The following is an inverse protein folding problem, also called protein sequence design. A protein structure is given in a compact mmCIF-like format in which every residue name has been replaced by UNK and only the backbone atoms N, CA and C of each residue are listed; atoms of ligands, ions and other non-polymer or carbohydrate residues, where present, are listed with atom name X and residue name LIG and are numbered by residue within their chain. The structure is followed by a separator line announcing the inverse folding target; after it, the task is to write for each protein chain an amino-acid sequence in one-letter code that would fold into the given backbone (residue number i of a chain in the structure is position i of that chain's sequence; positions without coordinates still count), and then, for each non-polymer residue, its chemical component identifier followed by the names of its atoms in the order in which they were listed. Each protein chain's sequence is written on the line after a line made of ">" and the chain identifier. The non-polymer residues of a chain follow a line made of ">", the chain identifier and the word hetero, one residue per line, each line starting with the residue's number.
data_IF_812920969531
#
_entry.id   IF_812920969531
#
_cell.length_a   1.000
_cell.length_b   1.000
_cell.length_c   1.000
_cell.angle_alpha   90.00
_cell.angle_beta   90.00
_cell.angle_gamma   90.00
#
_symmetry.space_group_name_H-M   'P 1'
#
loop_
_entity.id
_entity.type
_entity.pdbx_description
1 polymer ?
#
# COMPACT_ATOMS: atom_id res chain seq x y z
N UNK A 1 68.35 -33.69 46.22
CA UNK A 1 67.65 -32.33 45.30
C UNK A 1 66.60 -33.17 44.30
N UNK A 2 65.40 -33.77 44.51
CA UNK A 2 64.87 -34.51 43.02
C UNK A 2 63.90 -33.46 42.29
N UNK A 3 64.47 -33.43 41.09
CA UNK A 3 63.84 -32.90 39.57
C UNK A 3 62.65 -32.88 39.28
N UNK A 4 61.08 -32.62 39.76
CA UNK A 4 59.71 -33.17 39.25
C UNK A 4 59.68 -32.54 37.47
N UNK A 5 59.69 -33.75 37.09
CA UNK A 5 59.67 -33.29 35.40
C UNK A 5 57.88 -33.17 35.27
N UNK A 6 57.27 -32.40 35.29
CA UNK A 6 56.23 -32.24 34.30
C UNK A 6 55.75 -32.16 32.71
N UNK A 7 55.71 -33.80 32.75
CA UNK A 7 55.19 -33.58 31.33
C UNK A 7 53.45 -33.12 31.23
N UNK A 8 53.50 -32.05 30.33
CA UNK A 8 52.71 -31.34 29.84
C UNK A 8 51.81 -32.17 28.20
N UNK A 9 51.12 -32.92 28.69
CA UNK A 9 50.16 -34.30 27.76
C UNK A 9 49.04 -33.33 26.46
N UNK A 10 49.65 -32.31 25.33
CA UNK A 10 48.94 -31.66 24.47
C UNK A 10 48.00 -32.79 24.14
N UNK A 11 46.03 -32.91 24.16
CA UNK A 11 45.44 -33.27 23.40
C UNK A 11 45.34 -32.82 22.64
N UNK A 12 44.93 -32.96 21.18
CA UNK A 12 44.61 -32.08 19.86
C UNK A 12 42.93 -32.01 20.05
N UNK A 13 42.60 -30.95 20.34
CA UNK A 13 41.53 -30.21 19.79
C UNK A 13 40.88 -30.45 18.09
N UNK A 14 40.49 -31.88 17.99
CA UNK A 14 40.25 -31.86 16.81
C UNK A 14 38.36 -30.57 16.63
N UNK A 15 38.41 -30.13 15.64
CA UNK A 15 37.66 -28.79 15.80
C UNK A 15 36.81 -29.24 14.45
N UNK A 16 35.59 -30.52 14.72
CA UNK A 16 34.61 -30.81 13.85
C UNK A 16 33.80 -29.84 13.63
N UNK A 17 33.94 -29.11 12.26
CA UNK A 17 33.30 -28.20 11.62
C UNK A 17 31.78 -29.16 11.31
N UNK A 18 30.82 -28.85 12.27
CA UNK A 18 29.28 -29.33 11.43
C UNK A 18 29.19 -28.80 10.74
N UNK A 19 29.09 -28.43 9.19
CA UNK A 19 28.62 -27.70 8.24
C UNK A 19 27.02 -28.24 8.37
N UNK A 20 26.16 -27.46 8.85
CA UNK A 20 24.51 -27.60 9.55
C UNK A 20 23.97 -26.82 7.77
N UNK A 21 23.79 -27.42 6.61
CA UNK A 21 23.31 -27.57 5.45
C UNK A 21 21.71 -27.07 5.68
N UNK A 22 21.64 -26.10 5.80
CA UNK A 22 20.38 -25.30 6.14
C UNK A 22 20.33 -25.54 4.64
N UNK A 23 18.93 -26.68 4.06
CA UNK A 23 17.65 -26.74 2.88
C UNK A 23 16.59 -25.49 3.40
N UNK A 24 16.63 -24.47 2.60
CA UNK A 24 16.17 -23.66 2.50
C UNK A 24 14.88 -24.22 1.42
N UNK A 25 14.23 -24.90 2.26
CA UNK A 25 12.98 -25.21 1.37
C UNK A 25 12.26 -23.84 1.03
N UNK A 26 12.59 -23.29 -0.18
CA UNK A 26 11.25 -21.92 -1.10
C UNK A 26 10.45 -22.95 -1.47
N UNK A 27 9.30 -23.01 -0.78
CA UNK A 27 8.18 -23.20 -0.91
C UNK A 27 7.56 -22.46 -1.81
N UNK A 28 7.31 -22.70 -3.14
CA UNK A 28 6.91 -22.12 -4.67
C UNK A 28 5.42 -21.69 -3.76
N UNK A 29 5.07 -20.68 -3.57
CA UNK A 29 3.75 -19.69 -3.34
C UNK A 29 3.10 -20.37 -4.69
N UNK A 30 2.20 -20.98 -4.86
CA UNK A 30 0.93 -21.21 -5.66
C UNK A 30 0.16 -19.77 -5.61
N UNK A 31 0.43 -19.97 -6.80
CA UNK A 31 -0.44 -17.88 -7.22
C UNK A 31 -2.04 -19.12 -7.04
N UNK A 32 -2.48 -19.01 -5.94
CA UNK A 32 -3.89 -19.08 -5.85
C UNK A 32 -4.38 -17.97 -6.85
N UNK A 33 -5.21 -18.66 -7.77
CA UNK A 33 -6.60 -17.58 -8.38
C UNK A 33 -7.01 -17.17 -7.50
N UNK A 34 -6.96 -16.48 -6.60
CA UNK A 34 -7.98 -16.07 -5.64
C UNK A 34 -8.92 -14.72 -6.36
N UNK A 35 -9.91 -15.37 -6.53
CA UNK A 35 -11.35 -14.14 -6.96
C UNK A 35 -11.47 -12.94 -6.10
N UNK A 36 -10.84 -12.07 -6.86
CA UNK A 36 -10.75 -10.90 -6.06
C UNK A 36 -12.63 -10.40 -5.79
N UNK A 37 -12.46 -10.13 -4.39
CA UNK A 37 -13.42 -9.50 -3.42
C UNK A 37 -14.00 -7.80 -4.22
N UNK A 38 -15.10 -8.13 -3.80
CA UNK A 38 -15.81 -6.95 -4.29
C UNK A 38 -15.36 -5.89 -3.68
N UNK A 39 -14.63 -5.79 -2.11
CA UNK A 39 -14.27 -4.36 -1.99
C UNK A 39 -12.72 -3.90 -2.52
N UNK A 40 -12.10 -5.27 -2.72
CA UNK A 40 -10.57 -5.24 -3.65
C UNK A 40 -10.82 -4.16 -5.23
N UNK A 41 -12.25 -4.84 -5.17
CA UNK A 41 -12.31 -4.14 -7.05
C UNK A 41 -12.89 -2.81 -6.92
N UNK A 42 -13.32 -2.25 -5.82
CA UNK A 42 -14.08 -1.11 -5.79
C UNK A 42 -12.99 -0.21 -5.32
N UNK A 43 -12.42 -0.17 -4.35
CA UNK A 43 -11.39 0.41 -3.64
C UNK A 43 -10.02 0.47 -4.96
N UNK A 44 -9.93 -0.90 -5.90
CA UNK A 44 -8.88 -0.56 -7.20
C UNK A 44 -9.98 0.29 -8.73
N UNK A 45 -10.56 0.38 -8.99
CA UNK A 45 -11.37 1.16 -9.46
C UNK A 45 -11.49 2.39 -9.29
N UNK A 46 -11.41 2.88 -7.82
CA UNK A 46 -11.46 4.02 -7.65
C UNK A 46 -10.17 4.94 -7.47
N UNK A 47 -9.20 4.10 -7.32
CA UNK A 47 -7.64 4.36 -7.40
C UNK A 47 -7.23 4.13 -9.09
N UNK A 48 -7.31 3.42 -9.84
CA UNK A 48 -7.49 3.99 -11.55
C UNK A 48 -8.47 5.20 -11.79
N UNK A 49 -9.69 5.33 -11.11
CA UNK A 49 -10.52 6.34 -11.69
C UNK A 49 -9.90 7.38 -11.58
N UNK A 50 -9.38 7.76 -10.21
CA UNK A 50 -8.76 9.26 -10.03
C UNK A 50 -7.52 9.65 -10.38
N UNK A 51 -6.58 8.47 -10.63
CA UNK A 51 -5.06 8.49 -10.72
C UNK A 51 -4.08 7.65 -11.39
N UNK A 52 -5.17 6.80 -12.36
CA UNK A 52 -4.29 6.65 -13.55
C UNK A 52 -3.41 7.09 -14.45
N UNK A 53 -3.05 8.12 -14.86
CA UNK A 53 -2.56 9.34 -15.13
C UNK A 53 -1.90 9.78 -14.32
N UNK A 54 -1.48 9.71 -13.32
CA UNK A 54 -0.70 10.62 -12.20
C UNK A 54 0.44 9.17 -11.94
N UNK A 55 1.00 8.43 -12.89
CA UNK A 55 1.91 7.16 -12.10
C UNK A 55 1.47 6.60 -10.78
N UNK A 56 2.62 5.59 -10.25
CA UNK A 56 2.38 4.81 -9.17
C UNK A 56 2.11 5.69 -8.08
N UNK A 57 2.95 6.99 -7.75
CA UNK A 57 3.03 7.67 -7.02
C UNK A 57 1.71 8.88 -6.78
N UNK A 58 1.21 9.37 -7.79
CA UNK A 58 -0.12 9.55 -7.18
C UNK A 58 -1.41 8.50 -6.98
N UNK A 59 -1.18 7.23 -7.61
CA UNK A 59 -1.74 5.90 -7.14
C UNK A 59 -1.80 5.77 -5.87
N UNK A 60 -0.56 5.84 -5.32
CA UNK A 60 -0.80 5.40 -4.05
C UNK A 60 -1.16 6.54 -2.90
N UNK A 61 -0.86 7.93 -3.34
CA UNK A 61 -1.35 8.78 -2.66
C UNK A 61 -2.90 8.66 -2.52
N UNK A 62 -3.43 8.47 -3.71
CA UNK A 62 -5.10 8.56 -3.61
C UNK A 62 -5.26 7.38 -2.35
N UNK A 63 -4.98 6.24 -2.71
CA UNK A 63 -5.25 4.85 -1.49
C UNK A 63 -4.57 5.47 -0.43
N UNK A 64 -3.71 6.35 0.18
CA UNK A 64 -3.20 6.59 1.08
C UNK A 64 -4.73 7.42 1.95
N UNK A 65 -5.07 8.45 0.74
CA UNK A 65 -6.38 9.10 1.13
C UNK A 65 -7.64 8.53 1.83
N UNK A 66 -7.73 6.99 0.75
CA UNK A 66 -8.67 6.25 1.43
C UNK A 66 -8.49 5.67 2.83
N UNK A 67 -7.13 5.33 2.66
CA UNK A 67 -6.83 5.05 4.10
C UNK A 67 -7.21 5.96 5.16
N UNK A 68 -6.65 7.18 5.34
CA UNK A 68 -7.19 7.86 6.00
C UNK A 68 -8.24 8.44 6.33
N UNK A 69 -9.51 8.23 5.71
CA UNK A 69 -10.81 8.50 5.81
C UNK A 69 -11.59 7.63 6.23
N UNK A 70 -10.91 6.24 6.09
CA UNK A 70 -11.68 5.12 5.93
C UNK A 70 -11.23 4.54 7.68
N UNK A 71 -9.72 5.31 8.17
CA UNK A 71 -9.43 4.87 9.78
C UNK A 71 -10.16 6.25 10.58
N UNK A 72 -10.37 7.61 10.12
CA UNK A 72 -11.30 8.67 10.45
C UNK A 72 -12.62 8.32 10.61
N UNK A 73 -13.47 7.91 9.89
CA UNK A 73 -14.71 7.91 9.86
C UNK A 73 -14.83 6.34 10.23
N UNK A 74 -14.06 5.25 11.08
CA UNK A 74 -14.21 4.18 10.88
C UNK A 74 -14.98 3.24 10.43
N UNK A 75 -14.76 3.15 8.70
CA UNK A 75 -15.47 2.96 7.98
C UNK A 75 -14.50 1.79 7.15
N UNK A 76 -15.18 1.01 6.60
CA UNK A 76 -14.48 0.31 5.39
C UNK A 76 -14.06 0.84 4.39
N UNK A 77 -12.64 0.56 3.77
CA UNK A 77 -12.21 1.50 2.29
C UNK A 77 -13.26 1.33 1.31
N UNK A 78 -13.79 0.55 0.83
CA UNK A 78 -14.69 0.38 0.06
C UNK A 78 -16.45 0.93 0.33
N UNK A 79 -16.35 1.49 1.62
CA UNK A 79 -17.54 2.72 2.04
C UNK A 79 -17.06 3.48 1.82
N UNK A 80 -15.95 4.07 2.30
CA UNK A 80 -15.55 5.23 2.13
C UNK A 80 -15.85 5.46 0.39
N UNK A 81 -15.24 4.64 -0.55
CA UNK A 81 -15.29 4.91 -2.02
C UNK A 81 -16.47 5.35 -2.52
N UNK A 82 -17.61 4.11 -2.13
CA UNK A 82 -18.80 4.10 -2.26
C UNK A 82 -19.64 5.14 -1.61
N UNK A 83 -19.27 6.23 -0.30
CA UNK A 83 -19.91 7.39 -0.02
C UNK A 83 -20.18 8.87 -1.15
N UNK A 84 -21.38 8.94 -1.26
CA UNK A 84 -21.91 9.63 -1.94
C UNK A 84 -21.22 10.75 -2.78
N UNK A 85 -20.69 11.26 -3.69
CA UNK A 85 -19.86 12.51 -3.91
C UNK A 85 -18.59 12.49 -3.26
N UNK A 86 -17.95 11.59 -2.63
CA UNK A 86 -16.85 11.38 -2.57
C UNK A 86 -15.66 10.84 -3.42
N UNK A 87 -16.53 10.56 -4.49
CA UNK A 87 -14.84 9.96 -5.65
C UNK A 87 -16.55 10.62 -6.86
N UNK A 88 -15.88 10.82 -7.52
CA UNK A 88 -17.19 11.39 -8.70
C UNK A 88 -17.08 10.22 -9.51
N UNK A 89 -16.34 9.10 -9.79
CA UNK A 89 -16.68 8.01 -10.94
C UNK A 89 -17.91 7.44 -10.44
N UNK A 90 -18.18 7.19 -9.39
CA UNK A 90 -19.42 6.62 -8.41
C UNK A 90 -20.64 6.88 -8.84
N UNK A 91 -20.57 8.38 -9.34
CA UNK A 91 -21.94 8.97 -9.25
C UNK A 91 -22.76 8.21 -10.65
N UNK A 92 -23.98 7.57 -10.30
CA UNK A 92 -24.89 7.57 -11.10
C UNK A 92 -23.99 6.06 -11.77
N UNK A 93 -23.55 5.20 -11.24
CA UNK A 93 -22.12 4.33 -11.61
C UNK A 93 -22.26 3.22 -10.71
N UNK A 94 -22.41 1.80 -11.04
CA UNK A 94 -22.36 0.32 -10.50
C UNK A 94 -20.99 0.08 -10.77
N UNK A 95 -20.64 -1.29 -10.28
CA UNK A 95 -19.49 -1.88 -9.94
C UNK A 95 -18.98 -2.21 -11.65
N UNK A 96 -20.27 -3.06 -12.17
CA UNK A 96 -19.88 -3.52 -13.42
C UNK A 96 -19.68 -2.42 -14.56
N UNK A 97 -20.45 -1.48 -14.30
CA UNK A 97 -19.79 -0.29 -15.36
C UNK A 97 -18.72 -0.06 -15.40
N UNK A 98 -17.79 -0.07 -14.62
CA UNK A 98 -16.12 0.67 -14.26
C UNK A 98 -15.86 -0.83 -14.17
N UNK A 99 -15.75 -1.93 -14.16
CA UNK A 99 -15.04 -2.82 -14.57
C UNK A 99 -13.72 -3.30 -15.33
N UNK A 100 -14.36 -1.91 -16.49
CA UNK A 100 -13.44 -2.40 -18.02
C UNK A 100 -11.93 -1.87 -17.14
N UNK A 101 -11.88 -0.63 -16.35
CA UNK A 101 -11.29 -0.03 -15.54
C UNK A 101 -9.85 -1.13 -14.98
N UNK A 102 -10.26 -2.43 -14.72
CA UNK A 102 -9.40 -3.64 -13.97
C UNK A 102 -8.64 -4.54 -15.37
N UNK A 103 -8.80 -3.68 -16.35
CA UNK A 103 -7.98 -4.39 -17.54
C UNK A 103 -7.00 -3.28 -18.03
N UNK A 104 -6.95 -2.17 -17.69
CA UNK A 104 -5.88 -1.04 -17.87
C UNK A 104 -4.14 -1.67 -17.46
N UNK A 105 -3.23 -1.37 -18.25
CA UNK A 105 -2.07 -1.78 -17.44
C UNK A 105 -1.50 -1.11 -16.05
N UNK A 106 -2.17 0.06 -15.69
CA UNK A 106 -1.90 0.28 -13.91
C UNK A 106 -3.12 -0.10 -13.38
N UNK A 107 -3.87 -1.48 -13.34
CA UNK A 107 -4.72 -2.38 -12.67
C UNK A 107 -4.10 -3.43 -11.84
N UNK A 108 -2.78 -3.68 -12.29
CA UNK A 108 -2.10 -4.51 -11.64
C UNK A 108 -1.43 -4.01 -10.21
N UNK A 109 -0.49 -2.66 -10.31
CA UNK A 109 -1.14 -1.75 -9.10
C UNK A 109 -1.58 -1.36 -8.36
N UNK A 110 -2.72 -0.76 -8.99
CA UNK A 110 -4.25 -0.06 -8.27
C UNK A 110 -4.79 -1.40 -7.01
N UNK A 111 -4.38 -3.09 -7.86
CA UNK A 111 -4.91 -4.26 -7.37
C UNK A 111 -4.25 -4.20 -5.89
N UNK A 112 -2.61 -3.99 -6.34
CA UNK A 112 -1.52 -4.50 -4.99
C UNK A 112 -2.09 -3.63 -4.07
N UNK A 113 -2.32 -2.29 -4.32
CA UNK A 113 -2.52 -1.04 -3.11
C UNK A 113 -3.98 -1.57 -2.82
N UNK A 114 -5.04 -2.05 -3.44
CA UNK A 114 -5.84 -2.00 -2.53
C UNK A 114 -6.33 -3.51 -1.68
N UNK A 115 -5.87 -4.46 -1.79
CA UNK A 115 -5.68 -5.35 -1.25
C UNK A 115 -4.78 -5.38 0.36
N UNK A 116 -3.41 -4.24 0.12
CA UNK A 116 -2.93 -3.84 0.68
C UNK A 116 -3.39 -2.61 1.18
N UNK A 117 -4.28 -1.93 1.28
CA UNK A 117 -4.96 -0.75 1.98
C UNK A 117 -4.67 0.08 3.48
N UNK A 118 -5.14 -1.48 4.23
CA UNK A 118 -4.88 -1.45 5.74
C UNK A 118 -3.50 -0.94 6.20
N UNK A 119 -2.50 -1.42 5.29
CA UNK A 119 -1.14 -1.13 5.81
C UNK A 119 -0.07 -0.42 4.96
N UNK A 120 -0.69 1.04 4.40
CA UNK A 120 -0.12 1.67 4.00
C UNK A 120 0.20 2.81 4.31
N UNK A 121 1.15 3.64 4.62
CA UNK A 121 1.53 4.80 4.97
C UNK A 121 0.40 5.75 4.43
N UNK A 122 -0.06 6.63 5.49
CA UNK A 122 -1.09 8.02 5.71
C UNK A 122 -0.20 8.76 5.66
N UNK A 123 1.18 8.61 6.28
CA UNK A 123 1.67 9.59 6.66
C UNK A 123 2.41 9.94 4.96
N UNK A 124 2.30 9.21 4.13
CA UNK A 124 2.73 9.83 2.03
C UNK A 124 2.24 10.73 2.24
N UNK A 125 0.74 11.17 2.85
CA UNK A 125 -0.21 12.16 2.06
C UNK A 125 -0.14 13.40 3.22
N UNK A 126 0.98 13.38 4.33
CA UNK A 126 0.91 14.59 5.77
C UNK A 126 -0.62 13.91 5.98
N UNK A 127 -0.84 13.06 6.61
CA UNK A 127 -2.66 12.64 6.84
C UNK A 127 -3.53 13.25 5.84
N UNK A 128 -3.42 13.32 5.00
CA UNK A 128 -4.61 14.37 4.37
C UNK A 128 -5.69 13.21 4.10
N UNK A 129 -7.05 13.81 4.15
CA UNK A 129 -8.24 13.73 4.06
C UNK A 129 -9.02 14.40 2.70
N UNK A 130 -8.32 14.73 2.25
CA UNK A 130 -9.10 16.10 1.00
C UNK A 130 -7.74 16.33 0.05
N UNK A 131 -8.31 16.13 -1.38
CA UNK A 131 -7.66 16.49 -2.45
C UNK A 131 -7.85 17.11 -3.36
N UNK A 132 -7.63 18.04 -4.15
CA UNK A 132 -8.11 18.33 -5.19
C UNK A 132 -7.02 18.68 -6.89
N UNK A 133 -7.59 18.29 -7.82
CA UNK A 133 -6.54 18.21 -9.12
C UNK A 133 -6.15 19.85 -9.01
N UNK A 134 -4.72 20.33 -9.20
CA UNK A 134 -4.15 21.74 -9.69
C UNK A 134 -4.33 22.06 -10.70
N UNK A 135 -5.05 21.52 -12.11
CA UNK A 135 -5.73 22.24 -13.21
C UNK A 135 -7.35 22.95 -13.04
N UNK A 136 -8.01 22.26 -11.75
CA UNK A 136 -9.23 22.61 -11.79
C UNK A 136 -9.43 24.00 -10.70
N UNK A 137 -10.63 24.67 -11.23
CA UNK A 137 -10.89 25.78 -10.14
C UNK A 137 -10.93 25.68 -8.53
N UNK A 138 -10.17 26.34 -7.70
CA UNK A 138 -9.89 25.87 -6.67
C UNK A 138 -11.16 25.73 -5.45
N UNK A 139 -11.78 24.41 -5.32
CA UNK A 139 -12.58 23.91 -4.93
C UNK A 139 -13.02 25.17 -3.34
N UNK A 140 -14.15 25.16 -3.22
CA UNK A 140 -14.70 26.28 -2.00
C UNK A 140 -14.13 25.66 -0.71
N UNK A 141 -14.14 24.46 -0.56
CA UNK A 141 -13.86 23.96 0.92
C UNK A 141 -12.10 23.77 0.99
N UNK A 142 -11.17 24.80 0.12
CA UNK A 142 -9.81 24.27 -0.20
C UNK A 142 -9.58 26.00 0.36
N UNK A 143 -10.52 26.94 0.01
CA UNK A 143 -10.52 28.18 0.12
C UNK A 143 -9.81 28.60 1.52
N UNK A 144 -9.03 29.03 2.16
CA UNK A 144 -7.70 29.14 2.74
C UNK A 144 -7.27 28.32 3.64
N UNK A 145 -7.53 27.43 2.96
CA UNK A 145 -6.88 26.08 3.83
C UNK A 145 -5.23 25.86 2.89
N UNK A 146 -4.20 24.98 4.34
CA UNK A 146 -2.84 25.22 3.75
C UNK A 146 -2.71 23.46 3.26
N UNK A 147 -2.18 23.75 2.31
CA UNK A 147 -1.74 22.16 1.67
C UNK A 147 -0.56 21.56 2.41
N UNK A 148 -1.00 20.43 2.50
CA UNK A 148 -0.12 19.68 3.60
C UNK A 148 1.48 19.06 2.34
N UNK A 149 0.57 18.70 1.36
CA UNK A 149 1.19 17.62 0.29
C UNK A 149 1.21 18.40 -1.31
N UNK A 150 1.74 18.42 -2.20
CA UNK A 150 1.50 18.33 -4.06
C UNK A 150 2.04 16.88 -4.20
N UNK A 151 0.96 16.18 -5.18
CA UNK A 151 1.62 14.94 -5.72
C UNK A 151 1.93 14.81 -6.91
N UNK A 152 2.26 15.08 -8.08
CA UNK A 152 1.83 15.03 -9.68
C UNK A 152 0.79 16.53 -9.61
N UNK A 153 -0.28 16.51 -10.17
CA UNK A 153 -1.11 17.22 -10.25
C UNK A 153 -2.13 17.28 -9.16
N UNK A 154 -2.06 16.66 -8.19
CA UNK A 154 -2.79 16.38 -6.69
C UNK A 154 -2.53 17.12 -5.95
N UNK A 155 -2.77 18.36 -5.10
CA UNK A 155 -2.50 19.08 -4.16
C UNK A 155 -4.00 18.59 -2.65
N UNK A 156 -3.02 18.00 -1.70
CA UNK A 156 -3.66 17.26 0.06
C UNK A 156 -3.51 17.81 0.78
N UNK A 157 -4.42 18.23 1.83
CA UNK A 157 -5.16 18.97 2.27
C UNK A 157 -5.34 17.75 3.51
N UNK A 158 -5.16 18.62 4.98
CA UNK A 158 -5.78 17.91 5.89
C UNK A 158 -6.98 18.85 6.67
N UNK A 159 -8.08 18.54 6.99
CA UNK A 159 -9.03 19.28 6.95
C UNK A 159 -9.91 18.39 8.36
#
# INVERSE_FOLDING_TARGET
>A
MKKLIITLCMLPVIFQAVLILNCVTVTAHTHTNTKLTHETKVIAITILAEARGEGEAGMYAVAAVIAQRAFERKRTPSAVCLKKWQFSCWNGKRLKDLEHLLKVPQAKYALALAKNIKLLSRDYVGYANHYHNNKIKLPYWAKGEKPVKTIGNHIFYKL
#
